data_IF_508580964257
#
_entry.id   IF_508580964257
#
_cell.length_a   1.000
_cell.length_b   1.000
_cell.length_c   1.000
_cell.angle_alpha   90.00
_cell.angle_beta   90.00
_cell.angle_gamma   90.00
#
_symmetry.space_group_name_H-M   'P 1'
#
loop_
_entity.id
_entity.type
_entity.pdbx_description
1 polymer ?
#
# COMPACT_ATOMS: atom_id res chain seq x y z
N UNK A 1 -40.82 55.29 19.76
CA UNK A 1 -40.00 55.49 18.18
C UNK A 1 -39.26 56.23 18.25
N UNK A 2 -37.76 56.29 18.51
CA UNK A 2 -36.97 55.19 17.18
C UNK A 2 -35.64 54.59 17.69
N UNK A 3 -35.71 53.90 17.62
CA UNK A 3 -34.87 52.12 17.44
C UNK A 3 -33.27 53.26 17.61
N UNK A 4 -32.36 52.47 18.39
CA UNK A 4 -30.43 52.46 18.12
C UNK A 4 -30.46 51.01 17.50
N UNK A 5 -29.48 50.87 16.48
CA UNK A 5 -29.18 50.21 15.60
C UNK A 5 -27.88 49.96 16.03
N UNK A 6 -27.80 48.73 16.79
CA UNK A 6 -26.42 47.39 16.79
C UNK A 6 -26.47 46.90 15.86
N UNK A 7 -25.20 47.39 15.04
CA UNK A 7 -24.28 46.67 14.41
C UNK A 7 -23.55 45.03 14.24
N UNK A 8 -24.20 44.09 14.56
CA UNK A 8 -23.82 42.83 14.93
C UNK A 8 -23.17 42.38 13.67
N UNK A 9 -21.95 42.24 13.47
CA UNK A 9 -20.98 41.69 12.66
C UNK A 9 -21.15 40.19 12.81
N UNK A 10 -21.44 39.31 11.64
CA UNK A 10 -21.31 37.79 11.96
C UNK A 10 -20.02 37.33 12.29
N UNK A 11 -19.32 36.53 13.15
CA UNK A 11 -18.51 35.89 13.52
C UNK A 11 -18.77 34.25 12.43
N UNK A 12 -19.90 34.58 11.86
CA UNK A 12 -20.15 32.92 10.97
C UNK A 12 -18.97 32.65 10.05
N UNK A 13 -18.46 33.95 9.17
CA UNK A 13 -17.55 33.44 7.94
C UNK A 13 -16.32 33.40 8.22
N UNK A 14 -15.94 33.16 9.18
CA UNK A 14 -14.26 32.59 8.94
C UNK A 14 -14.86 31.16 9.70
N UNK A 15 -15.32 30.32 9.41
CA UNK A 15 -15.35 29.04 9.81
C UNK A 15 -15.65 27.82 8.57
N UNK A 16 -15.88 28.63 7.42
CA UNK A 16 -16.62 28.30 5.89
C UNK A 16 -14.99 27.66 4.57
N UNK A 17 -13.79 28.37 5.23
CA UNK A 17 -12.54 28.02 4.03
C UNK A 17 -11.78 27.13 4.50
N UNK A 18 -12.34 25.99 6.03
CA UNK A 18 -11.23 24.41 6.73
C UNK A 18 -12.13 23.38 5.95
N UNK A 19 -13.45 23.57 5.50
CA UNK A 19 -13.91 22.37 4.63
C UNK A 19 -13.54 21.68 3.25
N UNK A 20 -12.64 22.89 2.41
CA UNK A 20 -12.27 22.99 1.08
C UNK A 20 -10.72 22.20 1.16
N UNK A 21 -10.03 21.73 1.96
CA UNK A 21 -8.91 21.11 2.16
C UNK A 21 -8.91 19.89 1.01
N UNK A 22 -8.22 20.07 0.08
CA UNK A 22 -8.09 19.14 -0.92
C UNK A 22 -7.54 17.59 0.39
N UNK A 23 -8.58 16.65 0.21
CA UNK A 23 -7.55 15.25 0.29
C UNK A 23 -6.64 14.62 -0.32
N UNK A 24 -5.72 15.56 -0.14
CA UNK A 24 -4.45 14.79 -0.53
C UNK A 24 -4.25 13.77 -0.04
N UNK A 25 -4.62 12.49 -0.22
CA UNK A 25 -3.76 11.12 -0.13
C UNK A 25 -2.05 11.42 -0.26
N UNK A 26 -1.55 11.71 0.86
CA UNK A 26 -0.29 12.09 1.45
C UNK A 26 0.07 10.63 1.97
N UNK A 27 1.44 10.27 1.50
CA UNK A 27 2.22 9.24 2.67
C UNK A 27 1.49 9.92 3.72
N UNK A 28 1.58 9.40 5.02
CA UNK A 28 1.55 9.77 6.08
C UNK A 28 2.45 9.35 6.91
N UNK A 29 3.50 10.76 7.67
CA UNK A 29 4.45 10.06 8.26
C UNK A 29 3.68 10.06 9.85
N UNK A 30 4.33 8.39 10.32
CA UNK A 30 4.00 8.41 11.89
C UNK A 30 4.84 8.85 12.86
N UNK A 31 4.22 8.93 14.31
CA UNK A 31 4.88 9.32 15.18
C UNK A 31 5.38 8.41 16.15
N UNK A 32 6.74 8.78 16.34
CA UNK A 32 7.74 7.67 17.07
C UNK A 32 8.25 6.70 16.14
N UNK A 33 9.22 5.42 16.69
CA UNK A 33 10.30 5.13 15.83
C UNK A 33 9.25 3.66 15.63
N UNK A 34 9.71 3.21 14.29
CA UNK A 34 9.47 2.04 13.10
C UNK A 34 8.93 0.65 14.42
N UNK A 35 7.52 0.36 14.80
CA UNK A 35 7.23 -0.70 14.99
C UNK A 35 7.93 -2.26 14.85
N UNK A 36 7.83 -2.67 15.70
CA UNK A 36 8.95 -4.63 15.81
C UNK A 36 7.84 -5.45 15.18
N UNK A 37 7.09 -5.57 14.52
CA UNK A 37 6.35 -6.80 14.64
C UNK A 37 6.76 -7.61 14.33
N UNK A 38 6.53 -9.13 15.06
CA UNK A 38 6.95 -10.59 14.93
C UNK A 38 7.23 -10.88 13.49
N UNK A 39 8.13 -11.53 12.85
CA UNK A 39 8.35 -12.50 11.74
C UNK A 39 8.06 -13.66 11.48
N UNK A 40 8.02 -13.73 10.24
CA UNK A 40 7.52 -15.73 10.07
C UNK A 40 8.45 -16.46 10.70
N UNK A 41 8.17 -17.12 11.13
CA UNK A 41 8.88 -17.90 12.33
C UNK A 41 9.52 -18.98 10.90
N UNK A 42 10.88 -19.71 11.72
CA UNK A 42 11.46 -20.32 10.70
C UNK A 42 11.15 -20.22 9.12
N UNK A 43 11.34 -19.30 8.55
CA UNK A 43 11.09 -18.62 7.46
C UNK A 43 12.24 -19.44 6.14
N UNK A 44 11.51 -19.81 5.07
CA UNK A 44 12.22 -20.75 4.12
C UNK A 44 12.51 -19.61 2.97
N UNK A 45 13.62 -18.97 2.80
CA UNK A 45 13.48 -18.35 1.53
C UNK A 45 13.28 -18.98 0.10
N UNK A 46 13.81 -19.96 0.29
CA UNK A 46 13.08 -20.71 -1.05
C UNK A 46 12.49 -21.32 -1.77
N UNK A 47 11.54 -21.50 -0.45
CA UNK A 47 9.87 -21.40 -1.02
C UNK A 47 9.09 -20.16 -1.45
N UNK A 48 9.36 -18.75 -0.65
CA UNK A 48 9.32 -17.61 -1.00
C UNK A 48 9.25 -17.17 -2.16
N UNK A 49 10.83 -17.60 -3.20
CA UNK A 49 10.73 -17.49 -4.46
C UNK A 49 9.88 -17.60 -5.51
N UNK A 50 10.32 -16.75 -6.26
CA UNK A 50 9.01 -17.12 -7.72
C UNK A 50 8.31 -15.49 -7.50
N UNK A 51 6.93 -15.33 -8.06
CA UNK A 51 6.17 -14.71 -8.36
C UNK A 51 5.03 -14.33 -7.36
N UNK A 52 5.10 -13.24 -7.09
CA UNK A 52 3.89 -12.49 -6.02
C UNK A 52 3.18 -10.93 -6.59
N UNK A 53 1.86 -11.10 -6.57
CA UNK A 53 0.63 -9.82 -6.95
C UNK A 53 0.61 -9.24 -5.74
N UNK A 54 0.60 -7.89 -5.96
CA UNK A 54 -0.33 -6.95 -4.90
C UNK A 54 -1.21 -7.18 -4.75
N UNK A 55 -1.99 -7.32 -3.81
CA UNK A 55 -3.49 -7.69 -3.31
C UNK A 55 -4.15 -6.42 -2.95
N UNK A 56 -3.24 -5.75 -1.52
CA UNK A 56 -3.68 -4.99 -0.78
C UNK A 56 -2.43 -4.34 -0.52
N UNK A 57 -2.48 -2.80 -0.50
CA UNK A 57 -1.38 -1.98 0.30
C UNK A 57 -1.49 -1.02 0.99
N UNK A 58 -0.64 -0.85 2.02
CA UNK A 58 -0.97 0.73 2.58
C UNK A 58 -0.24 1.42 0.67
N UNK A 59 -1.10 2.61 1.13
CA UNK A 59 -0.52 4.06 0.00
C UNK A 59 1.22 3.97 -0.54
N UNK A 60 1.27 3.97 -0.95
CA UNK A 60 3.17 4.10 -1.46
C UNK A 60 3.04 4.78 -2.99
N UNK A 61 3.39 6.40 -2.79
CA UNK A 61 3.82 7.06 -4.36
C UNK A 61 4.33 6.63 -5.04
N UNK A 62 5.58 5.28 -4.69
CA UNK A 62 6.39 5.27 -5.34
C UNK A 62 5.55 4.18 -6.76
N UNK A 63 4.83 3.18 -6.04
CA UNK A 63 3.72 2.59 -7.02
C UNK A 63 2.49 3.58 -6.85
N UNK A 64 2.72 3.90 -8.62
CA UNK A 64 1.59 4.43 -9.43
C UNK A 64 0.58 3.62 -10.47
N UNK A 65 0.89 2.34 -10.83
CA UNK A 65 0.34 1.84 -11.80
C UNK A 65 -0.51 0.72 -10.95
N UNK A 66 -1.33 -0.37 -11.92
CA UNK A 66 -1.79 -1.23 -11.57
C UNK A 66 -1.12 -2.42 -12.23
N UNK A 67 -1.72 -3.86 -11.29
CA UNK A 67 -1.61 -5.14 -11.73
C UNK A 67 -0.17 -4.91 -10.83
N UNK A 68 0.34 -4.78 -10.07
CA UNK A 68 1.69 -4.81 -9.73
C UNK A 68 1.95 -6.68 -9.22
N UNK A 69 3.25 -6.72 -9.82
CA UNK A 69 3.94 -8.36 -9.52
C UNK A 69 5.27 -8.12 -9.66
N UNK A 70 5.79 -8.66 -8.24
CA UNK A 70 7.19 -8.84 -8.17
C UNK A 70 7.08 -10.45 -8.06
N UNK A 71 9.04 -10.84 -8.99
CA UNK A 71 9.17 -12.05 -8.87
C UNK A 71 10.33 -12.26 -8.34
N UNK A 72 11.23 -12.86 -7.39
CA UNK A 72 12.08 -13.31 -6.98
C UNK A 72 12.83 -14.46 -7.29
N UNK A 73 14.23 -14.42 -7.30
CA UNK A 73 14.90 -15.01 -7.95
C UNK A 73 16.22 -15.27 -7.32
N UNK A 74 17.28 -16.67 -7.04
CA UNK A 74 18.40 -16.58 -6.67
C UNK A 74 19.27 -16.02 -7.21
N UNK A 75 20.59 -15.50 -7.13
CA UNK A 75 21.54 -14.94 -8.35
C UNK A 75 22.77 -16.10 -7.79
N UNK A 76 23.43 -16.49 -8.69
CA UNK A 76 24.87 -17.28 -8.06
C UNK A 76 25.49 -17.25 -7.01
N UNK A 77 25.46 -15.58 -6.80
CA UNK A 77 26.53 -15.03 -5.75
C UNK A 77 25.37 -14.77 -4.38
N UNK A 78 24.40 -15.99 -4.18
CA UNK A 78 23.32 -15.91 -3.16
C UNK A 78 22.47 -14.82 -3.09
N UNK A 79 22.73 -13.52 -3.62
CA UNK A 79 21.78 -12.14 -3.56
C UNK A 79 20.29 -12.44 -4.21
N UNK A 80 19.43 -11.90 -3.98
CA UNK A 80 18.33 -12.04 -4.49
C UNK A 80 17.94 -11.45 -5.58
N UNK A 81 17.41 -11.60 -6.61
CA UNK A 81 16.99 -10.77 -7.81
C UNK A 81 15.49 -10.42 -7.46
N UNK A 82 15.40 -9.05 -7.61
CA UNK A 82 13.84 -8.64 -7.49
C UNK A 82 13.31 -7.71 -8.70
N UNK A 83 12.34 -8.57 -9.46
CA UNK A 83 12.24 -7.72 -10.97
C UNK A 83 10.46 -7.16 -10.29
N UNK A 84 10.26 -6.23 -10.38
CA UNK A 84 8.82 -5.48 -10.15
C UNK A 84 8.41 -5.16 -11.20
N UNK A 85 6.94 -5.27 -11.68
CA UNK A 85 6.55 -4.45 -12.65
C UNK A 85 5.23 -3.64 -12.30
N UNK A 86 4.62 -2.78 -13.07
CA UNK A 86 3.36 -1.98 -12.82
C UNK A 86 2.92 -1.98 -13.95
N UNK A 87 1.64 -1.90 -14.71
CA UNK A 87 0.90 -1.15 -15.88
C UNK A 87 0.88 0.55 -15.38
N UNK A 88 1.54 1.28 -15.74
CA UNK A 88 0.71 2.86 -16.05
C UNK A 88 0.34 3.26 -17.42
N UNK A 89 -0.55 3.62 -16.61
CA UNK A 89 -1.61 3.83 -18.38
C UNK A 89 -2.06 3.02 -19.08
N UNK A 90 -1.06 2.23 -19.84
CA UNK A 90 -1.26 1.54 -20.93
C UNK A 90 0.24 0.46 -21.25
N UNK A 91 1.26 1.25 -20.40
CA UNK A 91 2.42 0.67 -20.45
C UNK A 91 2.87 -0.07 -19.81
N UNK A 92 3.52 -1.51 -19.83
CA UNK A 92 3.53 -1.97 -18.71
C UNK A 92 5.61 -1.27 -18.07
N UNK A 93 5.77 -0.76 -17.16
CA UNK A 93 7.13 -0.30 -16.55
C UNK A 93 7.76 -1.74 -15.85
N UNK A 94 9.06 -1.71 -15.54
CA UNK A 94 9.76 -2.71 -14.90
C UNK A 94 10.57 -2.20 -14.54
N UNK A 95 10.97 -2.39 -13.16
CA UNK A 95 12.33 -1.94 -12.25
C UNK A 95 13.28 -3.33 -11.59
N UNK A 96 14.41 -3.64 -11.28
CA UNK A 96 15.25 -4.61 -10.99
C UNK A 96 15.50 -3.87 -10.03
N UNK A 97 15.86 -4.95 -8.97
CA UNK A 97 16.84 -4.52 -7.85
C UNK A 97 17.59 -5.68 -7.38
N UNK A 98 18.55 -5.76 -6.07
CA UNK A 98 18.33 -6.80 -5.54
C UNK A 98 17.97 -6.82 -3.82
N UNK A 99 18.10 -8.09 -3.41
CA UNK A 99 17.68 -8.22 -2.35
C UNK A 99 18.41 -9.23 -1.40
N UNK A 100 18.59 -9.05 -0.07
CA UNK A 100 19.65 -9.72 0.82
C UNK A 100 19.19 -10.04 2.08
N UNK A 101 19.42 -11.40 2.44
CA UNK A 101 19.30 -11.32 4.16
C UNK A 101 19.91 -10.84 4.99
N UNK A 102 18.99 -9.89 5.51
CA UNK A 102 19.74 -8.61 6.86
C UNK A 102 19.98 -9.43 8.09
N UNK A 103 19.63 -10.39 8.69
CA UNK A 103 20.04 -11.04 10.16
C UNK A 103 19.58 -12.77 9.49
N UNK A 104 21.09 -13.38 9.38
CA UNK A 104 20.57 -14.97 9.23
C UNK A 104 20.41 -15.75 10.46
N UNK A 105 19.97 -14.91 11.88
CA UNK A 105 18.77 -15.57 12.62
C UNK A 105 17.67 -15.09 12.23
N UNK A 106 17.36 -14.23 11.68
CA UNK A 106 15.89 -13.65 11.23
C UNK A 106 15.93 -13.87 9.85
N UNK A 107 16.13 -14.81 8.85
CA UNK A 107 15.88 -15.29 7.69
C UNK A 107 14.43 -14.24 6.94
N UNK A 108 13.84 -13.75 7.71
CA UNK A 108 12.49 -13.36 7.52
C UNK A 108 12.61 -11.99 6.87
N UNK A 109 13.43 -11.17 7.70
CA UNK A 109 14.38 -10.02 7.73
C UNK A 109 15.32 -9.71 6.50
N UNK A 110 14.58 -9.68 4.98
CA UNK A 110 15.20 -8.89 3.87
C UNK A 110 15.60 -7.65 3.81
N UNK A 111 16.44 -7.60 3.18
CA UNK A 111 16.59 -5.79 2.70
C UNK A 111 16.37 -5.95 1.41
N UNK A 112 15.88 -4.48 0.68
CA UNK A 112 15.98 -4.46 -1.06
C UNK A 112 15.79 -3.30 -1.29
N UNK A 113 16.76 -3.43 -2.55
CA UNK A 113 17.13 -2.23 -3.34
C UNK A 113 17.12 -2.06 -4.66
N UNK A 114 16.40 -0.86 -5.16
CA UNK A 114 16.38 -0.65 -7.00
C UNK A 114 17.55 0.12 -6.65
N UNK A 115 18.14 0.18 -6.12
CA UNK A 115 19.00 1.46 -6.66
C UNK A 115 20.34 1.24 -6.54
N UNK A 116 21.62 0.97 -7.09
CA UNK A 116 23.06 0.63 -6.42
C UNK A 116 23.96 1.56 -5.47
N UNK A 117 23.16 3.17 -5.20
CA UNK A 117 23.40 3.77 -4.71
C UNK A 117 23.05 3.92 -3.16
N UNK A 118 22.02 3.89 -3.17
CA UNK A 118 21.07 4.18 -1.79
C UNK A 118 20.95 2.51 -0.81
N UNK A 119 21.21 2.68 0.52
CA UNK A 119 20.72 1.02 1.19
C UNK A 119 19.96 0.57 1.01
N UNK A 120 19.90 -0.41 1.21
CA UNK A 120 18.83 -1.46 1.26
C UNK A 120 17.48 -0.77 2.52
N UNK A 121 16.19 -1.02 1.75
CA UNK A 121 15.07 -0.78 2.20
C UNK A 121 14.89 -2.60 3.20
N UNK A 122 14.30 -2.11 4.97
CA UNK A 122 13.95 -3.01 4.95
C UNK A 122 12.20 -3.73 4.56
N UNK A 123 12.35 -5.45 4.02
CA UNK A 123 11.77 -6.10 3.56
C UNK A 123 10.91 -7.30 4.74
N UNK A 124 10.42 -7.16 5.12
CA UNK A 124 10.34 -7.95 6.41
C UNK A 124 8.75 -9.03 6.59
N UNK A 125 9.06 -10.26 6.18
CA UNK A 125 8.13 -11.30 5.81
C UNK A 125 7.26 -11.32 7.33
N UNK A 126 6.54 -10.82 7.33
CA UNK A 126 5.22 -10.82 8.64
C UNK A 126 4.78 -12.35 8.94
N UNK A 127 4.44 -12.57 7.96
CA UNK A 127 3.46 -13.90 7.61
C UNK A 127 3.39 -14.31 6.27
N UNK A 128 3.38 -15.57 6.18
CA UNK A 128 3.46 -16.57 4.44
C UNK A 128 2.94 -17.99 4.73
N UNK A 129 2.31 -18.60 4.09
CA UNK A 129 2.08 -20.04 4.06
C UNK A 129 2.81 -20.21 2.67
N UNK A 130 3.52 -19.11 2.21
CA UNK A 130 4.55 -19.98 0.56
C UNK A 130 4.01 -19.61 -0.58
N UNK A 131 2.33 -20.70 -0.77
CA UNK A 131 1.52 -20.96 -1.42
C UNK A 131 0.27 -20.18 -2.06
N UNK A 132 -0.53 -19.59 -1.11
CA UNK A 132 -1.38 -18.58 -1.34
C UNK A 132 -0.99 -16.76 -1.16
N UNK A 133 -0.56 -16.25 0.43
CA UNK A 133 -0.36 -14.94 0.74
C UNK A 133 1.01 -15.07 1.59
N UNK A 134 1.40 -14.11 1.41
CA UNK A 134 1.96 -13.62 2.22
C UNK A 134 2.08 -11.93 2.79
N UNK A 135 2.58 -11.71 3.83
CA UNK A 135 2.52 -10.20 4.51
C UNK A 135 3.67 -9.29 4.30
N UNK A 136 4.10 -8.70 3.87
CA UNK A 136 5.10 -8.21 4.20
C UNK A 136 5.28 -6.64 4.40
N UNK A 137 5.72 -6.26 5.17
CA UNK A 137 6.20 -4.84 6.45
C UNK A 137 7.44 -4.28 5.82
N UNK A 138 7.60 -3.08 5.77
CA UNK A 138 8.83 -2.41 5.28
C UNK A 138 8.72 -0.62 6.46
N UNK A 139 9.48 -0.63 7.14
CA UNK A 139 9.31 0.86 7.87
C UNK A 139 10.89 1.53 7.35
N UNK A 140 11.06 2.59 7.72
CA UNK A 140 11.92 3.39 7.88
C UNK A 140 11.98 4.68 8.74
N UNK A 141 12.86 4.15 9.76
CA UNK A 141 12.97 5.53 11.06
C UNK A 141 13.46 6.40 10.57
N UNK A 142 13.29 8.01 11.17
CA UNK A 142 13.29 9.35 10.68
C UNK A 142 14.21 10.04 11.95
N UNK A 143 15.15 9.86 12.06
CA UNK A 143 15.67 10.37 13.83
C UNK A 143 15.25 9.97 15.01
N UNK A 144 14.31 8.83 15.06
CA UNK A 144 13.53 8.76 16.28
C UNK A 144 12.23 9.28 16.32
N UNK A 145 11.98 10.03 16.21
CA UNK A 145 10.82 11.57 15.79
C UNK A 145 9.52 11.13 15.37
N UNK A 146 9.88 10.79 14.08
CA UNK A 146 9.02 9.84 13.03
C UNK A 146 9.59 8.55 11.66
N UNK A 147 7.98 7.71 11.45
CA UNK A 147 8.72 6.56 10.56
C UNK A 147 7.88 6.87 9.50
N UNK A 148 8.43 6.03 7.93
CA UNK A 148 7.54 5.79 7.16
C UNK A 148 7.75 4.22 7.15
N UNK A 149 6.09 3.49 7.20
CA UNK A 149 5.74 2.77 6.99
C UNK A 149 5.02 1.93 5.25
N UNK A 150 5.16 0.78 5.08
CA UNK A 150 4.53 0.42 4.25
C UNK A 150 4.51 -1.26 4.53
N UNK A 151 2.63 -1.60 4.04
CA UNK A 151 2.46 -3.06 4.12
C UNK A 151 2.14 -3.71 3.13
N UNK A 152 2.81 -4.95 2.46
CA UNK A 152 1.71 -5.38 1.59
C UNK A 152 1.06 -6.97 1.66
N UNK A 153 -0.30 -6.55 1.36
CA UNK A 153 -0.84 -8.13 1.04
C UNK A 153 -0.58 -8.67 -0.05
N UNK A 154 0.55 -9.97 -0.32
CA UNK A 154 0.93 -10.70 -1.51
C UNK A 154 -0.51 -11.59 -1.43
N UNK A 155 -0.71 -11.72 -3.00
CA UNK A 155 -1.20 -13.54 -3.46
C UNK A 155 0.09 -13.92 -4.32
N UNK A 156 -0.28 -15.43 -4.67
CA UNK A 156 0.34 -16.06 -6.00
C UNK A 156 -0.46 -16.07 -6.85
N UNK A 157 -1.67 -15.86 -7.08
CA UNK A 157 -2.71 -14.84 -7.61
C UNK A 157 -3.46 -14.00 -7.69
N UNK A 158 -4.28 -13.43 -8.64
CA UNK A 158 -4.44 -12.39 -8.57
C UNK A 158 -5.21 -11.57 -7.52
N UNK A 159 -6.07 -12.92 -6.59
CA UNK A 159 -6.86 -12.37 -6.19
C UNK A 159 -7.10 -13.33 -5.23
N UNK A 160 -7.47 -13.05 -3.63
CA UNK A 160 -7.62 -14.09 -2.25
C UNK A 160 -8.74 -13.87 -2.40
N UNK A 161 -9.16 -14.77 -1.57
CA UNK A 161 -10.08 -14.67 -0.51
C UNK A 161 -10.85 -13.78 0.45
N UNK A 162 -12.01 -13.17 0.78
CA UNK A 162 -12.01 -11.94 1.24
C UNK A 162 -11.57 -11.98 3.08
N UNK A 163 -12.16 -13.42 3.52
CA UNK A 163 -11.11 -14.25 5.13
C UNK A 163 -9.80 -13.82 5.25
N UNK A 164 -8.83 -14.56 4.10
CA UNK A 164 -7.20 -14.33 3.55
C UNK A 164 -7.17 -12.84 4.35
N UNK A 165 -7.65 -12.08 3.56
CA UNK A 165 -7.70 -10.26 3.01
C UNK A 165 -7.92 -9.78 4.57
N UNK A 166 -8.78 -10.72 5.32
CA UNK A 166 -9.41 -9.59 6.38
C UNK A 166 -8.21 -10.22 7.63
N UNK A 167 -8.02 -11.76 7.38
CA UNK A 167 -6.63 -12.30 8.80
C UNK A 167 -5.63 -11.06 8.26
N UNK A 168 -5.55 -11.03 7.11
CA UNK A 168 -4.55 -10.47 6.94
C UNK A 168 -4.41 -9.35 7.29
N UNK A 169 -5.55 -8.62 7.55
CA UNK A 169 -5.65 -7.06 7.77
C UNK A 169 -5.67 -7.16 9.84
N UNK A 170 -6.08 -8.14 10.15
CA UNK A 170 -6.18 -8.20 11.39
C UNK A 170 -4.85 -7.91 11.96
N UNK A 171 -3.31 -9.53 11.51
CA UNK A 171 -2.10 -9.55 11.42
C UNK A 171 -1.67 -8.11 11.85
N UNK A 172 -1.67 -7.34 10.94
CA UNK A 172 -1.40 -5.61 10.44
C UNK A 172 -1.86 -5.05 11.92
N UNK A 173 -2.93 -4.86 12.32
CA UNK A 173 -3.63 -3.61 13.29
C UNK A 173 -3.21 -4.42 14.79
N UNK A 174 -3.37 -5.85 15.16
CA UNK A 174 -2.48 -6.51 15.84
C UNK A 174 -0.83 -6.32 16.17
N UNK A 175 -0.45 -5.87 15.38
CA UNK A 175 1.39 -5.80 15.04
C UNK A 175 1.73 -3.76 15.59
N UNK A 176 0.52 -3.00 15.22
CA UNK A 176 0.67 -1.90 15.67
C UNK A 176 1.28 -1.27 14.38
N UNK A 177 1.18 -2.10 13.15
CA UNK A 177 1.32 -1.85 11.74
C UNK A 177 0.32 -1.10 11.42
N UNK A 178 -0.08 0.27 11.31
CA UNK A 178 -1.42 1.33 11.49
C UNK A 178 -1.93 0.90 10.14
N UNK A 179 -2.80 0.43 9.66
CA UNK A 179 -3.84 0.58 8.53
C UNK A 179 -4.25 1.17 9.23
N UNK A 180 -4.24 2.82 9.46
CA UNK A 180 -4.88 3.91 10.14
C UNK A 180 -6.30 3.83 10.68
N UNK A 181 -6.31 3.96 11.84
CA UNK A 181 -7.32 4.36 12.04
C UNK A 181 -8.44 5.35 11.16
N UNK A 182 -9.42 4.26 11.11
CA UNK A 182 -10.52 4.78 10.35
C UNK A 182 -10.32 5.60 8.47
N UNK A 183 -9.26 5.95 8.51
CA UNK A 183 -8.79 6.62 7.02
C UNK A 183 -7.64 5.62 6.12
N UNK A 184 -6.72 5.08 7.34
CA UNK A 184 -5.61 4.36 6.40
C UNK A 184 -6.03 2.71 5.57
N UNK A 185 -7.01 2.53 5.08
CA UNK A 185 -7.33 1.17 4.61
C UNK A 185 -6.71 0.85 3.58
N UNK A 186 -6.05 -0.11 4.12
CA UNK A 186 -5.31 -1.20 2.91
C UNK A 186 -5.76 -0.58 1.65
N UNK A 187 -5.63 -0.24 0.59
CA UNK A 187 -5.84 -0.03 -0.68
C UNK A 187 -6.10 -1.41 -2.01
N UNK A 188 -7.25 -2.10 -1.51
CA UNK A 188 -7.49 -3.30 -2.34
C UNK A 188 -7.59 -2.78 -4.04
N UNK A 189 -6.27 -3.24 -4.66
CA UNK A 189 -5.77 -3.52 -5.93
C UNK A 189 -7.14 -4.13 -6.65
N UNK A 190 -7.48 -4.98 -6.38
CA UNK A 190 -8.84 -6.05 -7.50
C UNK A 190 -9.86 -5.04 -7.14
N UNK A 191 -10.64 -4.74 -5.54
CA UNK A 191 -11.63 -3.78 -5.74
C UNK A 191 -11.74 -2.48 -6.84
N UNK A 192 -11.00 -2.03 -6.48
CA UNK A 192 -10.81 -0.73 -7.11
C UNK A 192 -10.52 -1.03 -8.69
N UNK A 193 -9.61 -1.93 -8.96
CA UNK A 193 -9.87 -2.59 -10.34
C UNK A 193 -11.29 -2.54 -10.84
N UNK A 194 -12.48 -3.34 -10.13
CA UNK A 194 -14.09 -3.46 -10.44
C UNK A 194 -14.31 -2.44 -10.00
N UNK A 195 -14.36 -1.44 -9.25
CA UNK A 195 -15.37 -0.16 -9.19
C UNK A 195 -14.75 0.59 -10.35
N UNK A 196 -13.44 0.95 -10.71
CA UNK A 196 -13.01 1.59 -11.87
C UNK A 196 -13.30 0.90 -13.35
N UNK A 197 -13.96 -0.10 -13.30
CA UNK A 197 -14.19 -0.71 -14.65
C UNK A 197 -15.88 -1.10 -14.11
N UNK A 198 -17.09 -1.10 -13.07
CA UNK A 198 -18.20 -0.68 -13.06
C UNK A 198 -18.27 0.96 -12.86
N UNK A 199 -17.80 1.86 -12.66
CA UNK A 199 -17.60 3.39 -13.05
C UNK A 199 -17.43 3.61 -14.48
N UNK A 200 -16.73 3.02 -15.46
CA UNK A 200 -16.86 2.94 -16.58
C UNK A 200 -18.08 1.94 -17.48
N UNK A 201 -18.52 1.32 -17.10
CA UNK A 201 -19.58 0.63 -17.50
C UNK A 201 -20.88 1.52 -17.55
N UNK A 202 -21.01 1.84 -16.11
CA UNK A 202 -22.09 2.86 -15.90
C UNK A 202 -21.91 4.43 -16.57
N UNK A 203 -20.94 4.82 -16.82
CA UNK A 203 -20.94 5.78 -17.61
C UNK A 203 -21.06 5.44 -19.20
N UNK A 204 -20.96 4.44 -19.51
CA UNK A 204 -21.01 4.21 -21.03
C UNK A 204 -22.85 3.78 -21.06
N UNK A 205 -23.19 3.05 -20.18
CA UNK A 205 -24.77 3.17 -20.00
C UNK A 205 -25.64 4.10 -19.96
N UNK A 206 -24.97 5.59 -19.22
CA UNK A 206 -25.24 6.51 -18.93
C UNK A 206 -25.42 7.37 -20.72
N UNK A 207 -24.21 6.88 -21.82
CA UNK A 207 -23.93 7.48 -23.35
C UNK A 207 -25.22 6.58 -23.95
N UNK A 208 -26.12 5.60 -23.54
CA UNK A 208 -26.99 5.02 -24.80
C UNK A 208 -28.63 5.18 -23.41
N UNK A 209 -28.69 6.21 -22.97
CA UNK A 209 -30.01 6.92 -22.42
C UNK A 209 -30.94 7.14 -24.09
N UNK A 210 -31.63 6.87 -24.70
CA UNK A 210 -32.40 6.61 -25.79
C UNK A 210 -33.40 7.50 -25.77
N UNK A 211 -33.24 8.41 -24.89
CA UNK A 211 -34.25 10.21 -25.06
C UNK A 211 -33.65 11.34 -26.04
N UNK A 212 -32.88 10.82 -27.19
CA UNK A 212 -32.36 11.91 -28.04
C UNK A 212 -32.96 11.38 -29.30
N UNK A 213 -33.98 10.64 -29.58
CA UNK A 213 -34.45 10.51 -30.23
C UNK A 213 -36.25 10.62 -30.16
N UNK A 214 -36.47 11.76 -30.93
CA UNK A 214 -37.81 12.15 -31.25
C UNK A 214 -37.95 13.37 -31.57
#
# INVERSE_FOLDING_TARGET
>A
MTSASGNMTPLFALLLPLLLLPHISAQVPHWGPCPEPTVQPSFNLQKFMGRWFEIAKLPAQFEKGRCIETNFSMKADQTIRVVSSEILKTERRTIEGSGVVEDLKNPAKLGISFSYVLPYSPYWIISTDYENSALVYSCTDILHLFHMDFAWILGRTRTLPAATVDKAREIFTSSNIDAGGSTGLLMDLAANEKAVHADFFNDFEDLFDDDDIQ
#
